data_IF_050484897712
#
_entry.id   IF_050484897712
#
_cell.length_a   1.000
_cell.length_b   1.000
_cell.length_c   1.000
_cell.angle_alpha   90.00
_cell.angle_beta   90.00
_cell.angle_gamma   90.00
#
_symmetry.space_group_name_H-M   'P 1'
#
loop_
_entity.id
_entity.type
_entity.pdbx_description
1 polymer ?
#
# COMPACT_ATOMS: atom_id res chain seq x y z
N UNK A 1 2.47 1.57 -18.54
CA UNK A 1 2.25 0.46 -18.92
C UNK A 1 3.39 -0.47 -19.39
N UNK A 2 4.50 -0.34 -20.04
CA UNK A 2 5.79 -0.85 -20.19
C UNK A 2 6.56 -1.23 -18.61
N UNK A 3 6.69 -0.30 -17.70
CA UNK A 3 6.92 -0.28 -16.40
C UNK A 3 6.33 -1.56 -15.82
N UNK A 4 4.74 -1.71 -16.06
CA UNK A 4 3.94 -3.43 -15.34
C UNK A 4 4.22 -4.10 -15.79
N UNK A 5 4.54 -3.97 -17.20
CA UNK A 5 4.95 -5.12 -18.12
C UNK A 5 6.10 -5.93 -17.28
N UNK A 6 7.06 -5.21 -17.42
CA UNK A 6 8.79 -5.43 -16.74
C UNK A 6 8.58 -5.69 -15.07
N UNK A 7 7.60 -5.15 -14.34
CA UNK A 7 7.51 -5.84 -12.95
C UNK A 7 7.09 -6.71 -12.94
N UNK A 8 5.77 -7.59 -13.60
CA UNK A 8 5.08 -8.58 -14.27
C UNK A 8 6.49 -9.77 -14.35
N UNK A 9 7.45 -9.24 -15.32
CA UNK A 9 8.10 -10.36 -15.52
C UNK A 9 9.40 -10.32 -14.62
N UNK A 10 9.60 -9.35 -13.77
CA UNK A 10 10.25 -9.37 -12.86
C UNK A 10 10.23 -10.19 -11.34
N UNK A 11 8.70 -10.23 -11.31
CA UNK A 11 8.13 -10.90 -10.32
C UNK A 11 8.18 -12.58 -10.75
N UNK A 12 7.37 -12.97 -12.05
CA UNK A 12 6.67 -13.68 -12.42
C UNK A 12 8.39 -14.80 -12.55
N UNK A 13 9.14 -14.31 -13.26
CA UNK A 13 10.39 -15.45 -13.65
C UNK A 13 10.96 -15.79 -12.51
N UNK A 14 11.37 -14.93 -11.33
CA UNK A 14 11.96 -16.29 -10.06
C UNK A 14 10.95 -16.41 -9.86
N UNK A 15 9.62 -16.39 -9.60
CA UNK A 15 8.49 -17.45 -9.12
C UNK A 15 8.47 -18.77 -9.89
N UNK A 16 8.25 -18.87 -11.39
CA UNK A 16 8.78 -20.03 -11.73
C UNK A 16 10.10 -20.75 -11.94
N UNK A 17 11.04 -19.80 -11.67
CA UNK A 17 12.35 -20.60 -11.31
C UNK A 17 12.24 -21.34 -10.01
N UNK A 18 12.32 -20.43 -9.00
CA UNK A 18 11.89 -21.19 -7.78
C UNK A 18 11.00 -22.38 -7.84
N UNK A 19 9.75 -22.39 -8.62
CA UNK A 19 8.83 -23.43 -8.80
C UNK A 19 9.36 -24.42 -9.41
N UNK A 20 10.40 -24.72 -10.36
CA UNK A 20 11.05 -25.36 -11.03
C UNK A 20 11.88 -26.23 -10.46
N UNK A 21 12.76 -25.43 -9.81
CA UNK A 21 13.75 -26.00 -8.78
C UNK A 21 13.45 -26.50 -8.02
N UNK A 22 11.88 -26.71 -6.99
CA UNK A 22 11.15 -27.42 -6.21
C UNK A 22 10.90 -28.48 -6.60
N UNK A 23 10.44 -28.35 -7.99
CA UNK A 23 9.77 -29.55 -8.38
C UNK A 23 11.09 -30.46 -8.66
N UNK A 24 12.10 -30.46 -9.15
CA UNK A 24 12.99 -31.38 -9.61
C UNK A 24 13.44 -31.81 -8.40
N UNK A 25 14.12 -31.12 -7.30
CA UNK A 25 14.58 -31.64 -5.54
C UNK A 25 13.19 -32.41 -5.04
N UNK A 26 12.26 -32.12 -5.26
CA UNK A 26 10.93 -33.15 -4.84
C UNK A 26 11.06 -34.29 -6.11
N UNK A 27 11.26 -34.29 -7.22
CA UNK A 27 11.24 -35.40 -7.85
C UNK A 27 12.81 -36.24 -7.40
N UNK A 28 13.80 -35.63 -6.83
CA UNK A 28 14.91 -36.38 -6.18
C UNK A 28 14.79 -36.48 -4.89
N UNK A 29 13.76 -36.70 -4.09
CA UNK A 29 13.27 -37.03 -2.61
C UNK A 29 14.28 -36.29 -2.15
N UNK A 30 15.08 -34.96 -2.46
CA UNK A 30 16.41 -34.14 -1.69
C UNK A 30 15.90 -33.50 -0.40
N UNK A 31 14.44 -32.93 -0.47
CA UNK A 31 13.86 -32.16 0.10
C UNK A 31 13.13 -32.66 1.47
N UNK A 32 13.48 -31.88 2.88
CA UNK A 32 12.29 -32.33 3.88
C UNK A 32 10.97 -31.76 3.73
N UNK A 33 10.09 -31.56 4.14
CA UNK A 33 8.99 -31.64 4.25
C UNK A 33 8.54 -29.79 4.48
N UNK A 34 9.18 -29.29 5.64
CA UNK A 34 9.46 -28.31 5.89
C UNK A 34 9.58 -27.09 5.19
N UNK A 35 10.94 -27.32 4.44
CA UNK A 35 11.75 -26.72 3.42
C UNK A 35 10.86 -26.61 2.10
N UNK A 36 10.11 -27.19 1.90
CA UNK A 36 9.11 -27.30 0.85
C UNK A 36 8.18 -26.28 1.01
N UNK A 37 7.46 -26.43 2.64
CA UNK A 37 6.33 -25.55 2.53
C UNK A 37 6.95 -23.68 2.86
N UNK A 38 7.60 -23.85 3.02
CA UNK A 38 8.16 -22.35 3.01
C UNK A 38 8.70 -21.85 1.86
N UNK A 39 9.38 -22.93 0.93
CA UNK A 39 9.19 -22.15 -0.20
C UNK A 39 7.87 -21.57 -1.15
N UNK A 40 7.14 -22.93 -0.69
CA UNK A 40 5.97 -22.63 -1.61
C UNK A 40 5.30 -21.46 -1.03
N UNK A 41 5.42 -20.98 0.28
CA UNK A 41 4.46 -19.80 0.44
C UNK A 41 4.93 -19.05 0.12
N UNK A 42 6.43 -18.59 0.10
CA UNK A 42 7.10 -17.68 -0.76
C UNK A 42 6.77 -17.18 -2.06
N UNK A 43 6.82 -18.59 -3.19
CA UNK A 43 6.43 -18.75 -4.45
C UNK A 43 5.08 -17.79 -4.53
N UNK A 44 3.88 -18.42 -3.47
CA UNK A 44 2.64 -18.32 -3.62
C UNK A 44 2.50 -16.64 -3.44
N UNK A 45 3.50 -16.10 -2.37
CA UNK A 45 3.29 -14.47 -2.21
C UNK A 45 3.73 -13.85 -3.63
N UNK A 46 5.00 -14.61 -4.27
CA UNK A 46 5.30 -13.46 -5.54
C UNK A 46 4.09 -13.99 -6.39
N UNK A 47 3.62 -15.09 -6.95
CA UNK A 47 2.47 -15.23 -7.57
C UNK A 47 1.49 -14.16 -7.42
N UNK A 48 1.20 -14.08 -6.11
CA UNK A 48 -0.25 -12.97 -5.88
C UNK A 48 0.05 -11.86 -5.95
N UNK A 49 1.57 -11.15 -5.69
CA UNK A 49 1.69 -10.09 -6.26
C UNK A 49 1.84 -9.72 -7.20
N UNK A 50 2.47 -10.72 -8.34
CA UNK A 50 2.25 -11.21 -9.89
C UNK A 50 0.80 -10.73 -10.63
N UNK A 51 0.05 -11.30 -9.97
CA UNK A 51 -1.51 -11.14 -9.94
C UNK A 51 -2.35 -9.77 -10.12
N UNK A 52 -1.37 -9.34 -9.02
CA UNK A 52 -2.32 -7.78 -8.69
C UNK A 52 -1.57 -6.80 -9.82
N UNK A 53 -0.44 -6.78 -10.07
CA UNK A 53 0.24 -5.82 -11.22
C UNK A 53 -0.31 -6.28 -12.87
N UNK A 54 -0.70 -7.64 -13.13
CA UNK A 54 -1.73 -7.90 -14.04
C UNK A 54 -3.27 -7.56 -14.26
N UNK A 55 -3.43 -7.79 -12.82
CA UNK A 55 -4.95 -7.27 -13.09
C UNK A 55 -4.59 -5.32 -13.18
N UNK A 56 -3.76 -4.68 -12.91
CA UNK A 56 -3.69 -3.30 -13.25
C UNK A 56 -3.44 -3.07 -15.11
N UNK A 57 -2.94 -4.31 -15.43
CA UNK A 57 -2.44 -4.49 -17.14
C UNK A 57 -4.68 -4.46 -17.87
N UNK A 58 -5.33 -4.67 -16.98
CA UNK A 58 -6.26 -5.53 -17.80
C UNK A 58 -7.05 -3.86 -17.90
N UNK A 59 -6.68 -2.34 -17.07
CA UNK A 59 -6.92 -1.27 -17.37
C UNK A 59 -6.70 -0.94 -18.75
N UNK A 60 -5.28 -1.42 -19.40
CA UNK A 60 -5.19 -0.95 -20.73
C UNK A 60 -6.13 -1.47 -21.97
N UNK A 61 -6.49 -2.64 -21.49
CA UNK A 61 -7.67 -3.39 -22.39
C UNK A 61 -9.15 -2.37 -22.53
N UNK A 62 -9.37 -1.85 -21.14
CA UNK A 62 -10.69 -0.79 -20.65
C UNK A 62 -10.30 0.36 -21.56
N UNK A 63 -9.07 1.15 -22.24
CA UNK A 63 -8.96 1.90 -22.89
C UNK A 63 -9.16 1.28 -24.05
N UNK A 64 -9.64 0.55 -24.78
CA UNK A 64 -10.02 0.45 -25.81
C UNK A 64 -11.30 0.97 -26.39
N UNK A 65 -12.60 0.89 -25.42
CA UNK A 65 -13.96 1.49 -25.30
C UNK A 65 -13.84 2.67 -25.01
N UNK A 66 -13.94 3.58 -26.03
CA UNK A 66 -14.36 4.77 -25.64
C UNK A 66 -14.44 5.91 -25.15
N UNK A 67 -15.53 5.53 -23.78
CA UNK A 67 -16.28 5.44 -23.22
C UNK A 67 -15.50 5.86 -21.42
N UNK A 68 -14.55 4.20 -21.62
CA UNK A 68 -14.12 3.77 -20.41
C UNK A 68 -12.50 4.67 -20.50
N UNK A 69 -11.87 3.96 -21.78
CA UNK A 69 -10.52 4.66 -21.75
C UNK A 69 -10.69 6.12 -20.97
N UNK A 70 -11.68 7.14 -21.90
CA UNK A 70 -11.38 8.45 -21.03
C UNK A 70 -11.08 8.47 -19.53
N UNK A 71 -11.71 8.26 -19.01
CA UNK A 71 -11.93 7.61 -17.47
C UNK A 71 -10.64 7.07 -17.03
N UNK A 72 -10.28 5.82 -17.57
CA UNK A 72 -9.16 5.39 -17.47
C UNK A 72 -7.53 6.56 -16.92
N UNK A 73 -7.97 7.23 -18.86
CA UNK A 73 -6.90 8.66 -18.45
C UNK A 73 -7.12 9.52 -17.61
N UNK A 74 -7.94 9.70 -17.49
CA UNK A 74 -8.50 11.00 -16.01
C UNK A 74 -7.86 10.49 -14.86
N UNK A 75 -8.07 9.29 -14.35
CA UNK A 75 -7.50 8.64 -13.63
C UNK A 75 -6.19 8.73 -12.95
N UNK A 76 -5.50 8.20 -14.02
CA UNK A 76 -3.72 8.16 -14.74
C UNK A 76 -3.61 9.51 -14.02
N UNK A 77 -3.47 10.55 -14.94
CA UNK A 77 -3.31 11.50 -15.07
C UNK A 77 -3.68 12.80 -13.05
N UNK A 78 -4.50 12.27 -12.50
CA UNK A 78 -4.82 12.23 -11.07
C UNK A 78 -4.38 11.64 -10.20
N UNK A 79 -3.90 10.53 -10.79
CA UNK A 79 -2.78 10.00 -9.32
C UNK A 79 -1.50 10.39 -9.94
N UNK A 80 -0.65 11.36 -10.39
CA UNK A 80 0.14 11.87 -11.04
C UNK A 80 0.25 13.29 -9.82
N UNK A 81 -0.87 14.09 -10.06
CA UNK A 81 -1.64 14.80 -8.99
C UNK A 81 -1.35 14.95 -7.36
N UNK A 82 -1.72 13.11 -7.33
CA UNK A 82 -1.89 12.85 -5.85
C UNK A 82 -0.39 12.24 -5.20
N UNK A 83 0.08 12.07 -6.19
CA UNK A 83 1.63 11.55 -6.22
C UNK A 83 2.51 12.63 -4.32
N UNK A 84 2.86 14.01 -4.84
CA UNK A 84 3.29 14.91 -4.26
C UNK A 84 2.54 14.65 -2.42
N UNK A 85 1.36 14.71 -2.52
CA UNK A 85 0.27 15.10 -0.96
C UNK A 85 0.53 13.62 -0.32
N UNK A 86 0.67 12.38 -1.36
CA UNK A 86 1.10 10.94 -0.40
C UNK A 86 2.62 11.10 0.03
N UNK A 87 3.52 12.14 -0.12
CA UNK A 87 4.45 11.94 -0.08
C UNK A 87 4.78 12.76 1.47
N UNK A 88 3.85 13.91 1.29
CA UNK A 88 3.85 14.72 2.24
C UNK A 88 3.48 13.71 3.58
N UNK A 89 1.82 13.13 3.44
CA UNK A 89 1.66 12.28 4.28
C UNK A 89 2.12 10.99 4.68
N UNK A 90 3.37 10.59 4.10
CA UNK A 90 4.02 9.97 4.36
C UNK A 90 5.25 9.91 5.63
N UNK A 91 5.50 10.79 5.47
CA UNK A 91 6.50 11.80 6.67
C UNK A 91 5.68 12.24 7.52
N UNK A 92 4.98 12.83 7.46
CA UNK A 92 4.01 12.89 9.00
C UNK A 92 3.77 11.86 9.49
N UNK A 93 3.46 10.84 8.75
CA UNK A 93 2.81 9.49 9.61
C UNK A 93 4.08 8.61 9.93
N UNK A 94 5.26 8.80 9.31
CA UNK A 94 6.67 8.12 9.50
C UNK A 94 6.86 8.95 10.86
N UNK A 95 7.05 10.26 10.95
CA UNK A 95 7.02 11.29 12.76
C UNK A 95 6.31 10.72 13.93
N UNK A 96 5.00 10.49 13.37
CA UNK A 96 4.08 9.76 14.36
C UNK A 96 4.17 8.60 14.58
N UNK A 97 4.93 7.19 13.73
CA UNK A 97 4.89 6.18 13.80
C UNK A 97 6.15 6.34 14.57
N UNK A 98 7.21 6.98 14.52
CA UNK A 98 8.51 6.84 15.22
C UNK A 98 8.31 7.75 16.35
N UNK A 99 7.40 8.55 16.93
CA UNK A 99 6.80 8.97 18.03
C UNK A 99 5.37 7.60 18.76
N UNK A 100 5.05 6.97 18.06
CA UNK A 100 4.37 5.17 18.74
C UNK A 100 5.21 4.73 19.14
N UNK A 101 6.16 3.99 18.70
CA UNK A 101 7.71 3.10 18.88
C UNK A 101 8.53 4.07 20.22
N UNK A 102 8.65 5.08 19.96
CA UNK A 102 9.07 5.71 21.26
C UNK A 102 8.42 5.93 22.87
N UNK A 103 7.08 5.58 22.97
CA UNK A 103 6.17 5.32 23.80
C UNK A 103 5.74 4.12 24.18
N UNK A 104 6.64 3.43 23.38
CA UNK A 104 6.45 1.42 24.08
C UNK A 104 7.18 1.30 24.76
N UNK A 105 6.70 0.93 26.43
CA UNK A 105 7.65 0.70 27.11
C UNK A 105 8.13 -0.86 27.32
N UNK A 106 9.55 -0.62 27.95
CA UNK A 106 10.24 -1.78 27.55
C UNK A 106 9.62 -2.90 28.09
N UNK A 107 8.86 -2.88 28.62
CA UNK A 107 8.91 -4.47 29.62
C UNK A 107 8.10 -5.46 29.23
N UNK A 108 8.09 -5.39 27.92
CA UNK A 108 7.19 -6.47 26.97
C UNK A 108 8.04 -6.57 25.73
N UNK A 109 9.78 -6.43 25.68
CA UNK A 109 10.60 -6.77 24.44
C UNK A 109 9.91 -8.43 24.31
N UNK A 110 9.63 -8.57 22.91
CA UNK A 110 9.31 -9.62 21.76
C UNK A 110 10.38 -9.94 22.04
N UNK A 111 10.70 -11.49 21.84
CA UNK A 111 12.04 -12.16 21.96
C UNK A 111 12.05 -11.84 20.29
N UNK A 112 13.58 -11.80 19.60
CA UNK A 112 14.61 -11.82 19.14
C UNK A 112 13.06 -12.22 17.74
N UNK A 113 13.12 -13.25 17.66
CA UNK A 113 11.97 -13.80 16.70
C UNK A 113 10.71 -14.10 16.10
N UNK A 114 10.21 -12.68 17.23
CA UNK A 114 8.74 -12.22 16.99
C UNK A 114 8.50 -11.32 16.20
N UNK A 115 9.88 -10.01 16.44
CA UNK A 115 9.35 -8.65 15.72
C UNK A 115 8.92 -9.23 14.03
N UNK A 116 8.94 -9.32 13.25
CA UNK A 116 8.80 -10.22 11.70
C UNK A 116 7.37 -10.66 11.74
N UNK A 117 7.25 -11.67 12.96
CA UNK A 117 5.79 -12.31 12.72
C UNK A 117 4.69 -11.73 13.21
N UNK A 118 4.93 -10.05 13.71
CA UNK A 118 3.89 -9.12 14.10
C UNK A 118 4.44 -7.50 13.77
N UNK A 119 4.77 -8.03 12.78
CA UNK A 119 5.23 -6.59 11.87
C UNK A 119 4.42 -5.66 11.41
N UNK A 120 3.00 -5.49 10.83
CA UNK A 120 1.81 -5.23 10.85
C UNK A 120 1.47 -4.24 12.42
N UNK A 121 1.06 -4.91 13.58
CA UNK A 121 1.03 -5.07 14.74
C UNK A 121 1.68 -3.76 15.14
N UNK A 122 2.97 -3.83 14.96
CA UNK A 122 3.63 -2.37 15.19
C UNK A 122 3.63 -1.27 15.73
N UNK A 123 3.88 -0.70 16.80
CA UNK A 123 3.08 0.96 16.69
C UNK A 123 3.58 1.58 15.93
N UNK A 124 4.18 1.48 14.94
CA UNK A 124 5.01 2.59 14.07
C UNK A 124 3.78 2.62 13.22
N UNK A 125 3.41 1.15 12.50
CA UNK A 125 2.02 1.37 11.53
C UNK A 125 1.16 1.80 11.59
N UNK A 126 0.78 1.87 13.13
CA UNK A 126 -0.63 2.57 13.91
C UNK A 126 -1.08 3.52 13.04
N UNK A 127 -0.04 4.78 12.87
CA UNK A 127 -0.92 6.09 12.20
C UNK A 127 -1.02 5.29 10.37
N UNK A 128 -1.11 5.00 9.62
CA UNK A 128 -0.99 4.03 8.41
C UNK A 128 -2.05 3.57 8.40
N UNK A 129 -2.66 2.55 9.21
CA UNK A 129 -4.34 1.92 9.71
C UNK A 129 -5.01 3.39 10.33
N UNK A 130 -4.86 4.14 10.98
CA UNK A 130 -5.68 5.33 11.51
C UNK A 130 -5.72 6.42 10.04
N UNK A 131 -4.68 6.46 9.27
CA UNK A 131 -5.63 7.19 8.15
C UNK A 131 -6.43 6.60 7.45
N UNK A 132 -6.35 5.22 7.48
CA UNK A 132 -7.60 3.99 6.47
C UNK A 132 -9.06 3.93 7.83
N UNK A 133 -8.85 4.77 8.76
CA UNK A 133 -9.81 4.63 9.68
C UNK A 133 -9.98 3.88 10.54
N UNK A 134 -9.13 2.92 10.84
CA UNK A 134 -8.73 1.96 11.73
C UNK A 134 -8.06 2.86 13.11
N UNK A 135 -8.70 3.03 14.50
CA UNK A 135 -8.14 3.44 15.53
C UNK A 135 -7.99 2.15 16.60
N UNK A 136 -6.62 1.19 16.51
CA UNK A 136 -6.92 0.71 17.39
C UNK A 136 -6.46 1.19 19.26
N UNK A 137 -7.44 1.84 19.57
CA UNK A 137 -7.39 2.16 20.81
C UNK A 137 -7.77 1.32 21.97
N UNK A 138 -7.80 -0.10 21.84
CA UNK A 138 -7.51 -1.00 22.75
C UNK A 138 -6.36 -1.62 22.47
N UNK A 139 -5.82 -2.26 21.55
CA UNK A 139 -4.49 -2.65 21.42
C UNK A 139 -3.61 -1.34 22.08
N UNK A 140 -3.56 -0.13 21.71
CA UNK A 140 -2.63 0.88 22.59
C UNK A 140 -2.58 0.54 23.69
N UNK A 141 -3.51 0.58 24.40
CA UNK A 141 -3.97 0.56 26.06
C UNK A 141 -2.82 -0.97 26.48
N UNK A 142 -3.30 -1.87 26.07
CA UNK A 142 -2.59 -3.10 26.06
C UNK A 142 -1.33 -3.30 25.83
N UNK A 143 -0.07 -2.11 24.95
CA UNK A 143 0.69 -2.34 24.37
C UNK A 143 1.64 -0.96 24.80
N UNK A 144 1.07 -0.09 25.17
CA UNK A 144 1.85 1.38 25.55
C UNK A 144 1.67 1.33 27.61
N UNK A 145 0.69 0.46 28.15
CA UNK A 145 0.34 0.35 29.55
C UNK A 145 -0.37 2.18 30.04
N UNK A 146 -0.63 1.67 30.73
CA UNK A 146 -1.89 2.65 31.56
C UNK A 146 -0.81 3.97 32.11
N UNK A 147 0.63 4.21 31.90
CA UNK A 147 1.29 4.96 32.36
C UNK A 147 1.19 6.13 31.36
N UNK A 148 1.07 5.57 29.55
CA UNK A 148 0.85 6.66 28.60
C UNK A 148 -0.77 6.94 28.05
N UNK A 149 -1.83 6.27 28.80
CA UNK A 149 -3.38 6.22 28.59
C UNK A 149 -3.40 7.46 28.39
N UNK A 150 -3.46 8.56 28.37
CA UNK A 150 -3.46 9.92 28.27
C UNK A 150 -2.80 10.55 26.92
N UNK A 151 -1.36 10.16 26.89
CA UNK A 151 -0.24 11.01 25.55
C UNK A 151 -0.75 9.91 24.48
N UNK A 152 -1.01 8.62 24.15
CA UNK A 152 -1.09 7.59 22.95
C UNK A 152 -2.14 7.92 22.50
N UNK A 153 -3.44 8.22 23.14
CA UNK A 153 -4.84 8.42 22.20
C UNK A 153 -4.72 10.43 21.50
N UNK A 154 -3.97 11.13 22.56
CA UNK A 154 -4.00 12.61 22.03
C UNK A 154 -2.97 12.51 20.71
N UNK A 155 -1.91 11.85 20.56
CA UNK A 155 -1.11 11.98 19.51
C UNK A 155 -2.08 10.78 18.46
N UNK A 156 -2.63 10.06 18.81
CA UNK A 156 -3.92 9.52 17.62
C UNK A 156 -4.69 10.65 16.97
N UNK A 157 -5.29 11.27 18.08
CA UNK A 157 -6.02 12.05 18.04
C UNK A 157 -5.63 13.28 16.88
N UNK A 158 -4.04 13.67 17.25
CA UNK A 158 -3.69 15.17 16.68
C UNK A 158 -3.03 14.60 15.38
N UNK A 159 -2.80 13.24 14.88
CA UNK A 159 -2.76 12.31 13.92
C UNK A 159 -4.13 12.80 12.83
N UNK A 160 -5.03 11.96 13.36
CA UNK A 160 -6.30 11.90 12.30
C UNK A 160 -6.64 12.75 12.51
N UNK A 161 -6.37 14.24 13.17
CA UNK A 161 -6.94 15.33 12.74
C UNK A 161 -6.14 15.86 11.68
N UNK A 162 -4.79 15.86 11.42
CA UNK A 162 -4.12 16.46 10.85
C UNK A 162 -4.00 15.40 9.58
N UNK A 163 -3.80 14.20 8.96
CA UNK A 163 -3.87 13.66 8.02
C UNK A 163 -5.45 13.02 7.78
N UNK A 164 -6.21 12.88 8.43
CA UNK A 164 -7.49 12.07 8.09
C UNK A 164 -8.97 13.81 7.55
N UNK A 165 -8.68 14.56 8.80
CA UNK A 165 -9.08 15.62 8.60
C UNK A 165 -8.89 16.42 7.38
N UNK A 166 -7.57 16.98 8.01
CA UNK A 166 -6.82 18.55 7.09
C UNK A 166 -6.43 17.78 5.87
N UNK A 167 -5.18 16.81 5.79
CA UNK A 167 -4.43 16.55 4.47
C UNK A 167 -5.59 15.91 3.23
N UNK A 168 -6.28 14.86 4.31
CA UNK A 168 -7.52 14.13 2.80
C UNK A 168 -8.37 15.18 2.25
N UNK A 169 -8.84 15.71 2.98
CA UNK A 169 -9.95 17.23 2.82
C UNK A 169 -9.14 18.16 1.73
N UNK A 170 -8.24 18.45 2.19
CA UNK A 170 -7.51 19.40 0.91
C UNK A 170 -6.85 18.41 -0.27
N UNK A 171 -6.59 17.30 -0.38
CA UNK A 171 -6.55 16.56 -1.70
C UNK A 171 -7.81 16.25 -1.85
N UNK A 172 -9.22 16.19 -1.58
CA UNK A 172 -10.44 16.32 -1.85
C UNK A 172 -10.15 17.37 -2.80
N UNK A 173 -10.25 18.51 -2.24
CA UNK A 173 -10.35 19.94 -2.90
C UNK A 173 -9.11 19.79 -4.14
N UNK A 174 -8.46 19.55 -3.92
CA UNK A 174 -7.62 19.72 -5.03
C UNK A 174 -7.45 18.39 -6.21
N UNK A 175 -8.48 17.22 -6.09
CA UNK A 175 -8.79 16.41 -6.75
C UNK A 175 -9.96 16.75 -7.63
N UNK A 176 -11.16 17.45 -6.71
CA UNK A 176 -12.00 18.01 -7.67
C UNK A 176 -11.93 19.50 -8.73
N UNK A 177 -10.79 20.35 -8.16
CA UNK A 177 -10.45 21.29 -8.99
C UNK A 177 -9.59 20.69 -10.35
N UNK A 178 -8.89 19.64 -10.43
CA UNK A 178 -7.75 19.30 -11.38
C UNK A 178 -9.02 18.47 -11.94
N UNK A 179 -10.14 17.46 -11.57
CA UNK A 179 -10.77 16.55 -12.26
C UNK A 179 -11.53 17.58 -13.34
N UNK A 180 -11.98 18.87 -12.67
CA UNK A 180 -13.01 20.13 -13.57
C UNK A 180 -12.26 20.44 -14.82
N UNK A 181 -10.99 20.70 -14.87
CA UNK A 181 -9.88 20.99 -15.27
C UNK A 181 -9.50 19.69 -16.36
N UNK A 182 -9.25 18.71 -16.34
CA UNK A 182 -8.73 17.48 -17.17
C UNK A 182 -10.02 17.30 -18.40
N UNK A 183 -11.26 17.61 -17.29
CA UNK A 183 -12.53 17.46 -17.93
C UNK A 183 -12.78 18.74 -19.37
N UNK A 184 -12.50 19.95 -18.87
CA UNK A 184 -12.80 21.09 -20.18
C UNK A 184 -11.71 20.94 -20.61
N UNK A 185 -10.70 20.43 -20.75
CA UNK A 185 -9.80 20.07 -21.52
C UNK A 185 -9.97 19.37 -22.56
N UNK A 186 -10.45 18.07 -21.92
CA UNK A 186 -11.06 16.52 -22.89
C UNK A 186 -12.05 17.46 -24.07
N UNK A 187 -12.95 18.12 -23.29
CA UNK A 187 -13.82 18.74 -23.77
C UNK A 187 -13.39 19.84 -25.16
N UNK A 188 -12.80 20.47 -24.71
CA UNK A 188 -11.99 21.02 -26.03
C UNK A 188 -11.28 20.39 -26.68
N UNK A 189 -10.58 19.20 -26.81
CA UNK A 189 -9.26 18.70 -27.92
C UNK A 189 -10.59 17.75 -28.75
N UNK A 190 -11.76 17.47 -28.23
CA UNK A 190 -12.68 16.83 -29.04
C UNK A 190 -13.38 17.76 -29.61
N UNK A 191 -13.82 18.93 -29.60
CA UNK A 191 -14.03 20.00 -30.37
C UNK A 191 -13.19 20.29 -31.38
N UNK A 192 -12.23 20.43 -31.13
CA UNK A 192 -11.23 20.53 -32.61
C UNK A 192 -10.33 19.54 -33.14
N UNK A 193 -10.84 18.20 -32.71
CA UNK A 193 -10.84 17.06 -33.88
C UNK A 193 -11.91 16.73 -34.56
N UNK A 194 -13.45 17.11 -34.20
CA UNK A 194 -13.98 17.13 -35.06
C UNK A 194 -14.95 17.85 -35.56
N UNK A 195 -13.71 19.44 -35.60
CA UNK A 195 -14.40 20.29 -36.78
C UNK A 195 -13.47 20.37 -37.93
#
# INVERSE_FOLDING_TARGET
WNLADALIVCLLTPALIMRIYMCVQWSQRMMPLGELQASLHTINTLLALTMIVAAFRTLEWLCLNHSIGELVTIIMRMLELIAPMAIINTIIAAGFGIAFTALESDYGLPQPNDYFIYASDHPFFTPWWAMLGELPLEHMNDVLGLEHAIVAPLLLWTFALLSTIILINLLTARITTAYEEVQSRSAIERQILFA
#
